data_IF_302542889874
#
_entry.id   IF_302542889874
#
_cell.length_a   1.000
_cell.length_b   1.000
_cell.length_c   1.000
_cell.angle_alpha   90.00
_cell.angle_beta   90.00
_cell.angle_gamma   90.00
#
_symmetry.space_group_name_H-M   'P 1'
#
loop_
_entity.id
_entity.type
_entity.pdbx_description
1 polymer ?
#
# COMPACT_ATOMS: atom_id res chain seq x y z
N UNK A 1 23.78 -1.36 11.61
CA UNK A 1 22.47 -1.88 11.58
C UNK A 1 21.11 -0.63 11.08
N UNK A 2 20.46 -1.09 9.87
CA UNK A 2 19.40 -0.06 10.04
C UNK A 2 18.61 -0.57 11.10
N UNK A 3 17.83 0.82 11.30
CA UNK A 3 16.34 0.21 12.22
C UNK A 3 15.42 0.20 11.51
N UNK A 4 14.29 -1.02 12.00
CA UNK A 4 13.44 -1.31 10.80
C UNK A 4 12.58 -0.01 11.26
N UNK A 5 11.99 0.50 10.24
CA UNK A 5 10.58 1.21 10.42
C UNK A 5 9.51 1.27 10.76
N UNK A 6 8.81 2.39 11.07
CA UNK A 6 7.45 2.01 12.12
C UNK A 6 6.54 2.09 11.28
N UNK A 7 5.37 1.06 11.59
CA UNK A 7 4.04 1.49 11.01
C UNK A 7 2.93 2.71 11.61
N UNK A 8 2.02 2.73 11.50
CA UNK A 8 1.11 3.65 11.62
C UNK A 8 0.99 3.76 13.00
N UNK A 9 1.21 2.45 13.73
CA UNK A 9 0.79 1.87 15.18
C UNK A 9 2.11 2.13 15.94
N UNK A 10 2.88 2.80 15.62
CA UNK A 10 4.28 3.04 16.24
C UNK A 10 5.02 1.57 16.18
N UNK A 11 4.67 0.56 16.15
CA UNK A 11 5.59 -0.62 15.93
C UNK A 11 6.45 -1.02 14.80
N UNK A 12 7.20 -1.99 14.74
CA UNK A 12 8.00 -2.34 13.84
C UNK A 12 6.59 -2.41 12.66
N UNK A 13 7.44 -2.17 11.96
CA UNK A 13 6.71 -2.40 10.29
C UNK A 13 6.92 -3.97 10.13
N UNK A 14 5.61 -4.74 9.64
CA UNK A 14 5.94 -6.24 9.01
C UNK A 14 5.74 -6.22 7.86
N UNK A 15 6.05 -7.37 7.62
CA UNK A 15 6.11 -7.36 6.40
C UNK A 15 4.57 -7.38 4.83
N UNK A 16 4.94 -6.84 4.19
CA UNK A 16 3.53 -6.84 3.22
C UNK A 16 3.20 -7.57 2.38
N UNK A 17 3.96 -7.94 1.05
CA UNK A 17 4.49 -9.26 0.26
C UNK A 17 5.32 -9.84 -0.34
N UNK A 18 5.14 -10.87 -0.52
CA UNK A 18 6.69 -11.55 -0.93
C UNK A 18 6.11 -12.52 -2.57
N UNK A 19 4.92 -12.16 -2.78
CA UNK A 19 4.67 -12.84 -3.86
C UNK A 19 2.74 -12.13 -4.15
N UNK A 20 2.89 -10.87 -5.11
CA UNK A 20 3.90 -10.60 -5.79
C UNK A 20 4.79 -9.53 -4.51
N UNK A 21 6.24 -9.63 -5.18
CA UNK A 21 7.09 -8.84 -4.19
C UNK A 21 6.69 -7.34 -4.31
N UNK A 22 6.78 -6.45 -3.52
CA UNK A 22 6.74 -5.03 -3.48
C UNK A 22 7.25 -4.31 -2.38
N UNK A 23 6.91 -3.19 -2.87
CA UNK A 23 7.85 -2.21 -1.91
C UNK A 23 8.56 -1.38 -2.47
N UNK A 24 8.49 0.36 -2.22
CA UNK A 24 9.18 0.66 -2.71
C UNK A 24 10.94 0.10 -2.93
N UNK A 25 11.68 -0.91 -1.87
CA UNK A 25 12.47 -1.18 -2.03
C UNK A 25 12.86 -2.98 -3.15
N UNK A 26 11.27 -2.87 -3.06
CA UNK A 26 11.18 -4.32 -3.20
C UNK A 26 11.66 -5.51 -2.66
N UNK A 27 11.64 -5.25 -1.42
CA UNK A 27 11.78 -5.83 0.27
C UNK A 27 10.74 -6.83 1.09
N UNK A 28 10.01 -6.63 -0.24
CA UNK A 28 8.47 -7.33 0.57
C UNK A 28 8.03 -6.73 1.74
N UNK A 29 8.51 -5.27 2.20
CA UNK A 29 7.97 -4.35 2.95
C UNK A 29 7.55 -3.00 2.66
N UNK A 30 6.48 -2.31 3.56
CA UNK A 30 6.53 -0.80 2.69
C UNK A 30 7.32 -0.01 3.46
N UNK A 31 8.61 -0.29 3.39
CA UNK A 31 9.98 0.48 4.07
C UNK A 31 9.52 1.69 2.68
N UNK A 32 10.03 3.06 3.21
CA UNK A 32 10.33 4.26 2.60
C UNK A 32 11.31 5.30 2.62
N UNK A 33 11.81 6.31 1.73
CA UNK A 33 12.72 7.39 1.80
C UNK A 33 12.69 8.27 1.27
N UNK A 34 13.25 9.42 1.50
CA UNK A 34 12.84 10.60 0.94
C UNK A 34 13.12 10.59 -0.35
N UNK A 35 13.28 9.72 -1.50
CA UNK A 35 13.31 9.53 -2.68
C UNK A 35 11.88 8.94 -3.64
N UNK A 36 11.20 8.61 -2.48
CA UNK A 36 10.12 8.07 -2.67
C UNK A 36 8.94 9.05 -2.47
N UNK A 37 8.54 10.02 -3.56
CA UNK A 37 7.52 11.14 -3.75
C UNK A 37 6.13 10.54 -3.37
N UNK A 38 5.76 9.83 -3.82
CA UNK A 38 3.97 9.37 -3.69
C UNK A 38 4.14 8.57 -2.45
N UNK A 39 5.39 7.77 -1.78
CA UNK A 39 4.85 7.23 -0.72
C UNK A 39 4.27 5.91 -0.45
N UNK A 40 5.22 4.80 -1.48
CA UNK A 40 4.15 3.78 -1.52
C UNK A 40 4.62 2.75 -0.20
N UNK A 41 3.46 3.13 0.76
CA UNK A 41 3.68 3.14 2.13
C UNK A 41 2.49 2.32 2.86
N UNK A 42 1.36 2.10 1.83
CA UNK A 42 0.41 1.69 2.54
C UNK A 42 0.22 0.16 1.90
N UNK A 43 -0.14 -0.92 2.56
CA UNK A 43 -0.08 -2.15 2.85
C UNK A 43 -1.54 -2.36 2.65
N UNK A 44 -1.57 -2.70 1.65
CA UNK A 44 -3.41 -2.93 1.25
C UNK A 44 -3.53 -4.07 0.55
N UNK A 45 -4.85 -4.70 0.98
CA UNK A 45 -5.42 -5.97 0.21
C UNK A 45 -6.42 -5.89 -1.00
N UNK A 46 -5.37 -5.65 -2.48
CA UNK A 46 -6.23 -5.11 -3.20
C UNK A 46 -7.17 -5.94 -3.55
N UNK A 47 -8.60 -5.04 -4.33
CA UNK A 47 -9.72 -5.78 -4.24
C UNK A 47 -9.78 -5.31 -6.11
N UNK A 48 -10.43 -5.97 -6.81
CA UNK A 48 -11.28 -5.85 -8.41
C UNK A 48 -11.71 -4.30 -8.71
N UNK A 49 -12.57 -3.84 -7.16
CA UNK A 49 -13.22 -2.46 -7.89
C UNK A 49 -12.15 -1.76 -7.19
N UNK A 50 -11.25 -1.81 -5.99
CA UNK A 50 -10.10 -0.86 -5.89
C UNK A 50 -9.06 -1.10 -7.11
N UNK A 51 -8.64 -1.58 -7.98
CA UNK A 51 -7.81 -2.35 -8.92
C UNK A 51 -8.54 -1.70 -10.52
N UNK A 52 -9.53 -1.76 -10.65
CA UNK A 52 -10.52 -1.06 -11.59
C UNK A 52 -10.82 0.40 -11.67
N UNK A 53 -11.04 0.98 -10.92
CA UNK A 53 -11.04 2.19 -10.22
C UNK A 53 -9.47 3.40 -10.37
N UNK A 54 -8.33 2.24 -10.21
CA UNK A 54 -7.15 3.26 -10.33
C UNK A 54 -6.52 3.00 -11.62
N UNK A 55 -7.40 1.95 -12.52
CA UNK A 55 -6.71 2.12 -13.87
C UNK A 55 -7.36 2.97 -14.55
N UNK A 56 -8.60 3.19 -14.21
CA UNK A 56 -9.50 4.59 -14.96
C UNK A 56 -9.18 5.62 -14.43
N UNK A 57 -8.74 5.55 -13.08
CA UNK A 57 -7.97 7.24 -12.91
C UNK A 57 -6.73 7.64 -13.12
N UNK A 58 -5.72 6.29 -13.60
CA UNK A 58 -4.70 7.03 -14.08
C UNK A 58 -3.43 5.92 -13.88
N UNK A 59 -3.72 5.09 -12.56
CA UNK A 59 -2.77 4.35 -12.17
C UNK A 59 -3.28 2.51 -12.24
N UNK A 60 -3.15 2.26 -13.59
CA UNK A 60 -3.27 0.62 -13.87
C UNK A 60 -1.92 -0.06 -13.03
N UNK A 61 -2.50 -0.48 -12.32
CA UNK A 61 -1.95 -1.86 -11.19
C UNK A 61 -2.26 -3.55 -12.09
N UNK A 62 -3.10 -3.59 -13.14
CA UNK A 62 -3.63 -4.87 -13.50
C UNK A 62 -2.29 -5.20 -14.69
N UNK A 63 -2.04 -4.10 -15.94
CA UNK A 63 -1.62 -4.89 -16.55
C UNK A 63 -0.26 -5.14 -16.80
N UNK A 64 0.65 -6.20 -16.31
CA UNK A 64 1.70 -6.80 -16.60
C UNK A 64 3.02 -6.18 -16.80
N UNK A 65 3.78 -5.79 -16.44
CA UNK A 65 4.89 -5.22 -17.13
C UNK A 65 6.17 -5.90 -16.55
N UNK A 66 6.69 -6.85 -17.56
CA UNK A 66 7.24 -8.30 -17.32
C UNK A 66 8.99 -7.52 -17.07
N UNK A 67 9.36 -6.19 -18.31
CA UNK A 67 10.40 -5.44 -18.52
C UNK A 67 10.97 -5.03 -17.01
N UNK A 68 9.83 -4.41 -16.17
CA UNK A 68 10.08 -4.02 -14.78
C UNK A 68 9.41 -5.23 -13.21
N UNK A 69 9.49 -6.34 -14.19
CA UNK A 69 9.33 -7.78 -13.20
C UNK A 69 7.95 -7.34 -12.09
N UNK A 70 6.74 -6.61 -13.30
CA UNK A 70 6.04 -6.33 -12.50
C UNK A 70 4.90 -7.08 -13.18
N UNK A 71 4.20 -8.57 -12.12
CA UNK A 71 3.36 -9.85 -12.60
C UNK A 71 1.75 -8.87 -12.64
N UNK A 72 2.17 -7.67 -12.80
CA UNK A 72 0.33 -7.15 -12.90
C UNK A 72 -0.20 -7.82 -11.37
N UNK A 73 -1.35 -6.93 -11.13
CA UNK A 73 -2.09 -7.13 -9.34
C UNK A 73 -3.31 -7.82 -10.07
N UNK A 74 -4.03 -8.62 -8.85
CA UNK A 74 -5.20 -9.40 -9.00
C UNK A 74 -5.49 -9.32 -7.60
N UNK A 75 -7.23 -9.20 -7.40
CA UNK A 75 -8.16 -9.55 -6.25
C UNK A 75 -7.09 -10.69 -5.10
N UNK A 76 -7.01 -9.71 -4.11
CA UNK A 76 -6.70 -10.54 -2.82
C UNK A 76 -5.14 -10.37 -2.31
N UNK A 77 -4.32 -9.83 -3.77
CA UNK A 77 -3.16 -9.52 -3.33
C UNK A 77 -2.66 -8.39 -2.68
N UNK A 78 -1.34 -8.91 -2.02
CA UNK A 78 -1.13 -7.51 -0.87
C UNK A 78 -0.14 -6.52 -2.13
N UNK A 79 -0.41 -5.51 -1.51
CA UNK A 79 0.82 -4.39 -2.58
C UNK A 79 1.00 -2.97 -1.58
N UNK A 80 2.38 -2.31 -1.45
CA UNK A 80 2.63 -1.35 -1.30
C UNK A 80 1.97 -0.53 -2.30
N UNK A 81 0.66 0.75 -1.53
CA UNK A 81 0.16 1.62 -2.51
C UNK A 81 0.70 2.69 -2.00
N UNK A 82 0.99 3.30 -3.25
CA UNK A 82 1.03 5.15 -3.07
C UNK A 82 0.22 5.62 -2.26
N UNK A 83 0.47 6.31 -1.22
CA UNK A 83 -0.34 6.83 0.16
C UNK A 83 -1.27 8.02 -0.80
N UNK A 84 -0.69 8.74 -1.24
CA UNK A 84 -1.51 9.86 -2.58
C UNK A 84 -2.76 9.39 -3.10
N UNK A 85 -2.54 7.88 -3.99
CA UNK A 85 -3.38 7.41 -4.45
C UNK A 85 -4.59 6.82 -3.63
N UNK A 86 -3.78 6.43 -2.43
CA UNK A 86 -4.87 5.40 -1.19
C UNK A 86 -6.01 6.96 -0.73
N UNK A 87 -5.22 7.66 -0.39
CA UNK A 87 -5.92 8.91 0.13
C UNK A 87 -7.35 9.45 -1.38
N UNK A 88 -6.46 9.34 -2.24
CA UNK A 88 -7.89 9.48 -3.72
C UNK A 88 -8.99 8.01 -3.73
N UNK A 89 -8.32 7.46 -3.34
CA UNK A 89 -9.54 6.11 -3.37
C UNK A 89 -10.31 6.34 -2.27
N UNK A 90 -10.15 6.97 -0.92
CA UNK A 90 -10.78 7.05 0.14
C UNK A 90 -11.90 8.07 0.33
N UNK A 91 -11.42 9.01 -1.00
CA UNK A 91 -12.61 10.10 -1.18
C UNK A 91 -13.25 9.56 -2.16
N UNK A 92 -13.12 9.02 -3.05
CA UNK A 92 -13.80 7.94 -4.30
C UNK A 92 -14.74 7.31 -3.78
N UNK A 93 -14.45 6.86 -2.44
CA UNK A 93 -15.53 5.34 -1.65
C UNK A 93 -14.92 4.00 -2.68
N UNK A 94 -13.50 4.07 -2.99
CA UNK A 94 -13.24 3.09 -3.87
C UNK A 94 -11.68 2.19 -2.81
N UNK A 95 -11.50 2.75 -1.73
CA UNK A 95 -10.36 1.83 -0.63
C UNK A 95 -10.44 0.72 -0.36
N UNK A 96 -9.36 -0.01 -0.53
CA UNK A 96 -9.40 -1.57 -0.36
C UNK A 96 -9.00 -1.55 0.99
N UNK A 97 -9.11 -2.48 1.34
CA UNK A 97 -9.23 -3.24 2.72
C UNK A 97 -7.42 -2.73 2.97
N UNK A 98 -6.75 -2.74 4.38
CA UNK A 98 -5.91 -2.25 4.28
C UNK A 98 -5.16 -2.99 6.09
N UNK A 99 -3.47 -3.38 6.05
CA UNK A 99 -2.95 -4.05 6.80
C UNK A 99 -2.16 -2.93 7.92
N UNK A 100 -2.47 -2.08 9.00
CA UNK A 100 -2.37 -1.55 9.82
C UNK A 100 -0.99 -1.61 9.92
N UNK A 101 -0.58 -3.02 10.25
CA UNK A 101 0.41 -3.36 11.24
C UNK A 101 1.94 -3.50 10.19
N UNK A 102 1.32 -3.54 8.81
CA UNK A 102 2.06 -3.12 7.15
C UNK A 102 2.33 -2.32 6.80
N UNK A 103 1.36 -0.90 7.47
CA UNK A 103 1.57 0.32 6.65
C UNK A 103 2.56 1.17 7.27
N UNK A 104 3.12 1.89 6.89
CA UNK A 104 4.38 2.92 7.03
C UNK A 104 3.79 3.71 8.05
N UNK A 105 3.71 4.46 8.95
CA UNK A 105 3.72 5.63 9.45
C UNK A 105 3.77 6.10 8.82
N UNK A 106 4.52 7.00 7.50
CA UNK A 106 4.34 8.09 6.70
C UNK A 106 3.20 8.31 6.06
N UNK A 107 2.37 7.28 5.84
CA UNK A 107 0.61 7.15 5.18
C UNK A 107 0.21 8.28 5.87
N UNK A 108 0.60 8.31 7.49
CA UNK A 108 -0.41 9.77 8.11
C UNK A 108 -0.43 11.09 7.99
N UNK A 109 0.95 10.97 6.63
CA UNK A 109 0.75 12.70 5.91
C UNK A 109 -0.10 12.82 5.02
N UNK A 110 -1.05 11.59 4.66
CA UNK A 110 -2.29 11.86 3.44
C UNK A 110 -3.39 11.45 4.23
N UNK A 111 -3.40 10.40 4.90
CA UNK A 111 -4.74 9.95 5.29
C UNK A 111 -4.73 9.45 6.81
N UNK A 112 -5.59 10.29 7.89
CA UNK A 112 -5.38 10.03 9.21
C UNK A 112 -5.88 8.73 9.51
N UNK A 113 -5.49 8.63 11.04
CA UNK A 113 -5.27 7.40 11.68
C UNK A 113 -7.04 6.79 11.31
N UNK A 114 -7.54 7.72 12.00
CA UNK A 114 -9.17 7.65 12.36
C UNK A 114 -9.56 6.68 11.07
N UNK A 115 -9.48 6.93 9.87
CA UNK A 115 -9.65 6.99 8.60
C UNK A 115 -9.33 5.65 8.17
N UNK A 116 -7.75 5.17 8.27
CA UNK A 116 -7.05 4.25 8.26
C UNK A 116 -8.08 3.12 8.57
N UNK A 117 -8.51 3.35 10.40
CA UNK A 117 -8.55 1.84 11.01
C UNK A 117 -10.29 1.48 10.55
N UNK A 118 -10.67 2.88 9.71
CA UNK A 118 -11.94 2.11 9.13
C UNK A 118 -12.11 1.04 8.36
N UNK A 119 -10.65 0.55 7.48
CA UNK A 119 -10.60 -0.09 6.57
C UNK A 119 -9.23 -1.64 6.75
N UNK A 120 -9.18 -1.04 7.65
CA UNK A 120 -8.23 -2.18 8.87
C UNK A 120 -8.89 -3.22 8.72
N UNK A 121 -7.61 -4.57 8.48
CA UNK A 121 -8.52 -6.75 8.47
C UNK A 121 -7.34 -6.73 9.44
N UNK A 122 -6.62 -6.14 9.89
CA UNK A 122 -5.30 -6.63 11.03
C UNK A 122 -6.24 -6.17 12.62
N UNK A 123 -6.64 -5.68 12.71
CA UNK A 123 -6.95 -5.04 14.04
C UNK A 123 -8.11 -6.06 14.80
N UNK A 124 -8.46 -6.20 15.86
CA UNK A 124 -9.38 -7.19 16.76
C UNK A 124 -10.39 -6.32 17.21
#
# INVERSE_FOLDING_TARGET
>A
MSEKQKNVLGEDLEECSNDPLTGWFRDGCCNTDENDHGLHTVCAKVTTECLEWMKEAGNDLITPHPEFGFPGLKDGDGWCLCASWYARAVEANKACPIFLKRTHQNTLKYVPIETLKKFAIDLS
#
